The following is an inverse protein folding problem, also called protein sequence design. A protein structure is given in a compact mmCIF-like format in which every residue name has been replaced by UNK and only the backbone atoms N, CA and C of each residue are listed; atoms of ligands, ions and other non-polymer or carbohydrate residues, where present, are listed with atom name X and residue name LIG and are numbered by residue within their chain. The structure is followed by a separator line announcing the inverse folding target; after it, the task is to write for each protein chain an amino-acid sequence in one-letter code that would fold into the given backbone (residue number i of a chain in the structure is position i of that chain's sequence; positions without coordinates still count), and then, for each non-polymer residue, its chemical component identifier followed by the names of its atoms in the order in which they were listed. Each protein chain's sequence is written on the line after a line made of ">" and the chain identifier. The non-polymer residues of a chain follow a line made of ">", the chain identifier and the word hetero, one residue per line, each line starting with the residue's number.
data_IF_958658651293
#
_entry.id   IF_958658651293
#
_cell.length_a   1.000
_cell.length_b   1.000
_cell.length_c   1.000
_cell.angle_alpha   90.00
_cell.angle_beta   90.00
_cell.angle_gamma   90.00
#
_symmetry.space_group_name_H-M   'P 1'
#
loop_
_entity.id
_entity.type
_entity.pdbx_description
1 polymer ?
#
# COMPACT_ATOMS: atom_id res chain seq x y z
N UNK A 1 33.77 26.68 -10.67
CA UNK A 1 33.11 26.99 -9.23
C UNK A 1 32.26 25.51 -9.25
N UNK A 2 32.54 24.30 -9.25
CA UNK A 2 31.76 23.29 -8.68
C UNK A 2 32.46 22.89 -7.58
N UNK A 3 31.95 22.77 -6.92
CA UNK A 3 32.39 22.55 -5.08
C UNK A 3 30.81 21.33 -5.01
N UNK A 4 30.38 20.56 -5.23
CA UNK A 4 29.61 19.13 -4.84
C UNK A 4 30.34 18.79 -3.53
N UNK A 5 29.98 18.87 -2.40
CA UNK A 5 30.71 18.70 -1.10
C UNK A 5 30.00 17.29 -0.56
N UNK A 6 30.71 15.97 -0.93
CA UNK A 6 30.89 14.17 -0.57
C UNK A 6 30.32 15.01 0.65
N UNK A 7 29.12 14.11 1.68
CA UNK A 7 29.23 13.60 2.79
C UNK A 7 28.28 12.99 2.87
N UNK A 8 28.86 11.84 3.34
CA UNK A 8 28.44 10.44 4.18
C UNK A 8 27.04 10.44 4.32
N UNK A 9 26.23 9.33 4.18
CA UNK A 9 25.08 8.92 4.95
C UNK A 9 25.38 7.83 5.73
N UNK A 10 24.55 7.32 7.08
CA UNK A 10 24.83 6.49 8.16
C UNK A 10 24.27 4.80 7.57
N UNK A 11 24.25 3.75 7.59
CA UNK A 11 24.12 2.87 7.42
C UNK A 11 22.77 2.72 8.06
N UNK A 12 21.42 2.45 7.18
CA UNK A 12 20.54 1.53 7.40
C UNK A 12 19.99 0.53 7.86
N UNK A 13 19.37 -0.05 9.13
CA UNK A 13 19.72 -1.67 9.20
C UNK A 13 17.88 -1.83 8.39
N UNK A 14 17.89 -2.28 7.66
CA UNK A 14 17.15 -3.26 6.87
C UNK A 14 16.40 -4.29 7.57
N UNK A 15 15.32 -3.62 8.25
CA UNK A 15 14.12 -4.86 8.93
C UNK A 15 13.25 -5.29 8.68
N UNK A 16 12.92 -5.92 7.67
CA UNK A 16 12.35 -7.14 6.74
C UNK A 16 12.05 -8.36 7.77
N UNK A 17 10.79 -8.12 8.29
CA UNK A 17 10.68 -9.91 8.85
C UNK A 17 9.73 -10.34 7.81
N UNK A 18 10.24 -11.51 7.82
CA UNK A 18 9.52 -12.60 6.17
C UNK A 18 8.17 -13.33 7.53
N UNK A 19 6.94 -13.00 7.14
CA UNK A 19 6.14 -13.83 7.48
C UNK A 19 6.00 -15.32 6.39
N UNK A 20 5.80 -16.27 6.77
CA UNK A 20 6.49 -17.58 6.37
C UNK A 20 5.07 -18.03 5.87
N UNK A 21 5.45 -19.13 4.67
CA UNK A 21 4.23 -19.42 3.87
C UNK A 21 3.97 -20.81 4.48
N UNK A 22 2.99 -21.40 4.80
CA UNK A 22 2.55 -22.65 5.01
C UNK A 22 1.79 -23.28 4.69
N UNK A 23 1.86 -24.32 4.00
CA UNK A 23 0.94 -25.17 3.29
C UNK A 23 0.41 -26.17 3.60
N UNK A 24 -1.06 -26.48 2.95
CA UNK A 24 -1.34 -28.13 3.28
C UNK A 24 -2.52 -27.83 4.51
N UNK A 25 -3.52 -28.76 4.53
CA UNK A 25 -3.76 -29.92 4.32
C UNK A 25 -4.79 -30.32 3.21
N UNK A 26 -5.54 -31.09 2.26
CA UNK A 26 -6.33 -32.00 1.88
C UNK A 26 -7.88 -32.02 2.09
N UNK A 27 -8.43 -32.21 1.16
CA UNK A 27 -9.98 -32.58 1.11
C UNK A 27 -10.20 -33.98 1.97
N UNK A 28 -11.35 -33.80 2.17
CA UNK A 28 -11.79 -35.27 3.08
C UNK A 28 -13.49 -35.12 2.14
N UNK A 29 -13.72 -36.27 1.31
CA UNK A 29 -14.99 -35.99 0.93
C UNK A 29 -15.92 -37.25 1.87
N UNK A 30 -17.03 -36.58 2.41
CA UNK A 30 -17.98 -37.76 2.88
C UNK A 30 -19.75 -36.89 2.51
N UNK A 31 -20.55 -37.35 1.41
CA UNK A 31 -21.61 -37.63 2.00
C UNK A 31 -23.11 -36.35 2.42
N UNK A 32 -23.11 -35.94 1.31
CA UNK A 32 -24.51 -35.72 1.41
C UNK A 32 -25.69 -36.39 2.34
N UNK A 33 -26.96 -35.59 3.14
CA UNK A 33 -27.49 -36.32 3.32
C UNK A 33 -28.93 -36.22 2.22
N UNK A 34 -29.88 -36.61 2.42
CA UNK A 34 -31.35 -36.79 1.27
C UNK A 34 -32.12 -35.43 1.78
N UNK A 35 -32.71 -34.60 1.29
CA UNK A 35 -33.77 -33.72 1.15
C UNK A 35 -34.87 -34.00 1.77
N UNK A 36 -35.71 -33.54 2.56
CA UNK A 36 -37.04 -34.17 3.05
C UNK A 36 -37.46 -32.54 3.32
N UNK A 37 -38.31 -32.00 2.98
CA UNK A 37 -39.20 -30.91 3.07
C UNK A 37 -40.31 -30.88 4.23
N UNK A 38 -40.06 -29.50 4.87
CA UNK A 38 -41.16 -29.00 5.66
C UNK A 38 -41.40 -27.57 5.49
N UNK A 39 -42.17 -26.90 4.32
CA UNK A 39 -42.43 -25.51 4.55
C UNK A 39 -43.56 -24.76 5.59
N UNK A 40 -42.63 -24.26 6.30
CA UNK A 40 -42.77 -23.34 7.46
C UNK A 40 -43.07 -22.17 7.15
N UNK A 41 -44.48 -21.59 6.39
CA UNK A 41 -44.70 -20.38 6.26
C UNK A 41 -44.77 -19.67 7.94
N UNK A 42 -43.84 -18.85 7.94
CA UNK A 42 -43.30 -18.36 9.29
C UNK A 42 -43.40 -16.73 8.52
N UNK A 43 -44.01 -16.09 8.07
CA UNK A 43 -43.66 -14.53 7.42
C UNK A 43 -43.02 -14.15 8.96
N UNK A 44 -41.96 -13.14 8.91
CA UNK A 44 -41.40 -12.94 10.05
C UNK A 44 -41.77 -11.36 10.13
N UNK A 45 -42.08 -10.92 11.50
CA UNK A 45 -42.70 -9.83 11.49
C UNK A 45 -41.30 -8.75 11.24
N UNK A 46 -41.28 -8.17 9.63
CA UNK A 46 -40.32 -6.84 10.14
C UNK A 46 -40.46 -5.80 11.40
N UNK A 47 -39.50 -6.28 12.00
CA UNK A 47 -39.36 -4.88 13.30
C UNK A 47 -38.43 -3.60 11.71
N UNK A 48 -38.88 -2.50 12.53
CA UNK A 48 -38.44 -1.26 11.35
C UNK A 48 -36.81 -1.43 11.79
N UNK A 49 -35.48 -1.76 10.89
CA UNK A 49 -34.79 -1.27 11.55
C UNK A 49 -33.86 -0.11 11.65
N UNK A 50 -33.87 0.50 12.82
CA UNK A 50 -33.18 2.21 12.97
C UNK A 50 -32.20 2.17 12.34
N UNK A 51 -31.74 2.94 11.19
CA UNK A 51 -30.41 3.48 10.39
C UNK A 51 -29.15 3.62 10.96
N UNK A 52 -28.54 2.95 11.58
CA UNK A 52 -27.07 3.45 12.36
C UNK A 52 -26.60 4.17 11.23
N UNK A 53 -26.40 5.91 12.10
CA UNK A 53 -26.29 7.05 11.59
C UNK A 53 -24.61 6.78 11.09
N UNK A 54 -24.57 6.61 9.40
CA UNK A 54 -23.42 6.08 9.02
C UNK A 54 -22.14 7.26 9.66
N UNK A 55 -21.33 6.87 10.41
CA UNK A 55 -20.22 7.46 10.87
C UNK A 55 -19.50 8.07 9.81
N UNK A 56 -19.43 9.26 9.94
CA UNK A 56 -18.85 10.28 8.51
C UNK A 56 -17.30 9.50 8.62
N UNK A 57 -17.17 8.73 7.90
CA UNK A 57 -15.72 8.38 7.64
C UNK A 57 -15.04 10.03 7.38
N UNK A 58 -13.75 9.65 8.47
CA UNK A 58 -13.26 11.12 9.01
C UNK A 58 -12.48 11.15 7.10
N UNK A 59 -12.58 12.46 6.89
CA UNK A 59 -12.02 12.93 5.87
C UNK A 59 -10.86 12.69 5.25
N UNK A 60 -9.96 11.56 4.76
CA UNK A 60 -8.60 10.88 4.21
C UNK A 60 -7.48 12.17 4.52
N UNK A 61 -6.81 12.50 5.52
CA UNK A 61 -6.23 13.47 4.75
C UNK A 61 -5.25 13.70 3.76
N UNK A 62 -5.00 14.58 2.65
CA UNK A 62 -4.62 13.98 1.50
C UNK A 62 -3.37 13.74 1.58
N UNK A 63 -2.64 13.19 1.21
CA UNK A 63 -1.17 12.06 0.66
C UNK A 63 -0.86 13.31 0.13
N UNK A 64 0.53 13.48 0.45
CA UNK A 64 1.58 14.64 -0.33
C UNK A 64 1.77 13.81 -1.44
N UNK A 65 2.58 14.24 -2.34
CA UNK A 65 2.83 14.34 -4.30
C UNK A 65 4.07 14.67 -4.02
N UNK A 66 5.05 13.60 -5.00
CA UNK A 66 6.15 14.24 -5.40
C UNK A 66 6.12 13.56 -6.77
N UNK A 67 6.84 14.15 -7.72
CA UNK A 67 7.61 13.69 -8.73
C UNK A 67 9.07 13.37 -8.81
N UNK A 68 9.58 12.19 -9.81
CA UNK A 68 10.63 11.87 -10.51
C UNK A 68 11.02 11.56 -12.00
N UNK A 69 11.60 11.99 -12.62
CA UNK A 69 12.23 11.42 -13.84
C UNK A 69 12.71 9.79 -14.25
N UNK A 70 12.03 9.01 -14.77
CA UNK A 70 12.95 7.88 -15.06
C UNK A 70 13.94 7.84 -15.76
N UNK A 71 15.66 7.43 -15.09
CA UNK A 71 16.82 7.70 -16.31
C UNK A 71 16.36 7.00 -17.24
N UNK A 72 15.25 5.54 -17.30
CA UNK A 72 15.48 4.70 -18.51
C UNK A 72 14.63 4.79 -19.61
N UNK A 73 13.42 5.33 -19.30
CA UNK A 73 12.45 6.24 -20.64
C UNK A 73 12.33 7.73 -20.25
N UNK A 74 12.77 8.56 -19.48
CA UNK A 74 12.65 9.67 -19.32
C UNK A 74 11.11 10.41 -19.37
N UNK A 75 10.45 9.64 -18.80
CA UNK A 75 9.01 10.12 -18.46
C UNK A 75 8.97 10.71 -16.76
N UNK A 76 8.32 11.82 -16.35
CA UNK A 76 7.82 12.78 -15.61
C UNK A 76 6.64 11.46 -14.65
N UNK A 77 7.35 10.72 -13.28
CA UNK A 77 6.33 10.22 -12.82
C UNK A 77 5.93 10.99 -11.64
N UNK A 78 4.60 10.76 -11.48
CA UNK A 78 3.93 11.44 -9.88
C UNK A 78 3.54 10.45 -9.61
N UNK A 79 3.56 10.32 -7.94
CA UNK A 79 3.70 9.22 -7.03
C UNK A 79 3.19 9.73 -5.78
N UNK A 80 2.14 9.33 -4.89
CA UNK A 80 1.79 10.11 -3.80
C UNK A 80 2.81 9.34 -2.82
N UNK A 81 2.86 10.04 -1.78
CA UNK A 81 3.91 9.55 -0.77
C UNK A 81 2.74 9.44 0.28
N UNK A 82 3.50 7.98 1.04
CA UNK A 82 2.90 7.94 2.36
C UNK A 82 3.75 7.73 3.46
N UNK A 83 3.47 8.85 4.16
CA UNK A 83 3.81 9.04 5.29
C UNK A 83 3.97 8.50 6.28
N UNK A 84 3.07 7.16 6.42
CA UNK A 84 3.28 6.41 7.55
C UNK A 84 5.06 5.25 7.69
N UNK A 85 5.89 5.56 6.84
CA UNK A 85 6.75 4.58 6.70
C UNK A 85 8.25 6.05 6.94
N UNK A 86 7.68 6.94 7.92
CA UNK A 86 8.47 7.75 8.50
C UNK A 86 9.34 9.33 7.32
N UNK A 87 9.65 9.77 7.89
CA UNK A 87 10.29 11.23 6.83
C UNK A 87 11.27 10.94 6.34
N UNK A 88 11.84 9.55 5.89
CA UNK A 88 13.20 9.55 5.39
C UNK A 88 13.09 7.95 4.48
N UNK A 89 12.73 7.62 3.61
CA UNK A 89 12.58 6.52 2.87
C UNK A 89 13.33 6.64 1.77
N UNK A 90 13.56 4.89 1.53
CA UNK A 90 14.40 4.43 0.60
C UNK A 90 14.29 3.24 -0.23
N UNK A 91 13.52 3.11 -1.19
CA UNK A 91 13.00 1.62 -1.57
C UNK A 91 12.93 1.35 -2.69
N UNK A 92 12.42 0.44 -3.76
CA UNK A 92 12.65 0.14 -5.10
C UNK A 92 11.09 -0.34 -5.62
N UNK A 93 10.84 0.48 -6.39
CA UNK A 93 9.55 0.72 -7.17
C UNK A 93 10.39 0.51 -8.83
N UNK A 94 9.11 -0.44 -9.48
CA UNK A 94 8.87 0.05 -10.75
C UNK A 94 8.61 0.80 -11.26
N UNK A 95 9.38 1.76 -12.50
CA UNK A 95 8.91 2.54 -13.86
C UNK A 95 7.29 1.74 -13.98
N UNK A 96 6.14 2.64 -13.93
CA UNK A 96 4.96 2.09 -14.33
C UNK A 96 4.69 2.32 -15.86
N UNK A 97 5.85 2.78 -16.56
CA UNK A 97 6.32 3.15 -18.19
C UNK A 97 6.91 2.71 -18.92
N UNK A 98 8.07 1.66 -18.38
CA UNK A 98 9.39 0.98 -18.79
C UNK A 98 8.88 -0.25 -18.34
N UNK A 99 8.66 -0.16 -17.09
CA UNK A 99 9.11 -1.69 -16.57
C UNK A 99 10.46 -1.77 -15.44
N UNK A 100 11.22 -0.69 -15.68
CA UNK A 100 12.97 -0.78 -15.18
C UNK A 100 12.53 -0.38 -13.47
N UNK A 101 13.57 -1.20 -12.16
CA UNK A 101 13.44 -0.85 -11.09
C UNK A 101 13.68 0.37 -11.27
N UNK A 102 13.49 1.39 -10.63
CA UNK A 102 14.29 2.79 -9.87
C UNK A 102 14.12 2.80 -8.44
N UNK A 103 15.41 3.08 -7.55
CA UNK A 103 15.85 3.15 -6.38
C UNK A 103 14.87 4.79 -6.13
N UNK A 104 14.10 4.72 -4.90
CA UNK A 104 13.13 6.06 -5.06
C UNK A 104 13.92 6.38 -3.30
N UNK A 105 14.67 7.58 -3.14
CA UNK A 105 15.01 8.28 -2.26
C UNK A 105 13.46 9.08 -1.86
N UNK A 106 13.28 9.22 -0.66
CA UNK A 106 11.99 10.24 -0.65
C UNK A 106 12.11 10.58 1.09
N UNK A 107 12.16 12.39 0.59
CA UNK A 107 12.25 13.03 2.34
C UNK A 107 11.06 13.98 2.15
N UNK A 108 10.53 13.83 3.66
CA UNK A 108 9.23 14.28 3.70
C UNK A 108 9.69 15.62 4.74
N UNK A 109 9.48 16.92 4.83
CA UNK A 109 9.88 17.95 5.60
C UNK A 109 8.13 18.36 6.21
N UNK A 110 9.19 19.59 7.57
CA UNK A 110 8.45 19.67 8.54
C UNK A 110 7.27 19.95 8.02
N UNK A 111 7.04 20.78 6.97
CA UNK A 111 5.52 21.30 6.36
C UNK A 111 4.36 20.90 5.83
N UNK A 112 5.00 19.16 5.69
CA UNK A 112 4.38 17.90 4.98
C UNK A 112 5.26 17.78 3.47
N UNK A 113 5.62 18.48 2.45
CA UNK A 113 6.06 18.76 1.46
C UNK A 113 7.27 17.66 1.34
N UNK A 114 6.81 16.71 0.66
CA UNK A 114 7.53 15.86 -0.04
C UNK A 114 8.23 15.61 -1.24
N UNK A 115 9.99 15.05 -1.08
CA UNK A 115 10.74 15.00 -2.18
C UNK A 115 11.54 13.77 -2.69
N UNK A 116 10.99 13.67 -3.89
CA UNK A 116 11.72 12.34 -4.28
C UNK A 116 13.29 12.39 -5.24
N UNK A 117 13.94 11.48 -5.16
CA UNK A 117 14.99 11.31 -5.99
C UNK A 117 15.09 9.82 -6.59
N UNK A 118 14.98 9.70 -7.59
CA UNK A 118 14.81 8.41 -8.61
C UNK A 118 16.26 8.34 -9.20
N UNK A 119 16.91 7.12 -9.03
CA UNK A 119 17.88 6.42 -9.42
C UNK A 119 17.97 5.04 -9.88
N UNK A 120 18.21 4.67 -11.65
CA UNK A 120 18.30 3.27 -12.23
C UNK A 120 18.93 2.47 -11.12
N UNK A 121 18.60 1.42 -10.79
CA UNK A 121 19.05 0.11 -10.03
C UNK A 121 19.93 -0.89 -11.36
#
# INVERSE_FOLDING_TARGET
>A
MAMIPSRIRPSVETGFRRLDRSMMILRTARSSPPRTGASVDGRPRRHPVKKRPRRRRARREAQPEASYVCDSCGEEIVVPVDVSAGCAQDYVEDCPVCCHPMRLQVTIDEDGSARIEGEHE
#
